data_IF_526031475628
#
_entry.id   IF_526031475628
#
_cell.length_a   1.000
_cell.length_b   1.000
_cell.length_c   1.000
_cell.angle_alpha   90.00
_cell.angle_beta   90.00
_cell.angle_gamma   90.00
#
_symmetry.space_group_name_H-M   'P 1'
#
loop_
_entity.id
_entity.type
_entity.pdbx_description
1 polymer ?
#
# COMPACT_ATOMS: atom_id res chain seq x y z
N UNK A 1 -18.73 -19.52 -7.11
CA UNK A 1 -18.13 -20.96 -7.64
C UNK A 1 -18.24 -22.38 -6.93
N UNK A 2 -18.48 -23.70 -7.27
CA UNK A 2 -18.52 -24.26 -6.62
C UNK A 2 -17.06 -24.57 -5.52
N UNK A 3 -16.78 -24.51 -4.10
CA UNK A 3 -15.79 -24.79 -3.40
C UNK A 3 -14.98 -25.76 -3.93
N UNK A 4 -14.76 -26.71 -5.04
CA UNK A 4 -14.48 -27.73 -5.23
C UNK A 4 -13.07 -26.96 -6.65
N UNK A 5 -14.08 -26.39 -7.59
CA UNK A 5 -13.65 -26.03 -8.52
C UNK A 5 -12.64 -25.06 -8.02
N UNK A 6 -13.19 -23.80 -6.98
CA UNK A 6 -12.02 -22.76 -6.47
C UNK A 6 -10.77 -23.50 -5.64
N UNK A 7 -10.96 -24.55 -5.04
CA UNK A 7 -9.53 -25.64 -4.54
C UNK A 7 -8.43 -26.27 -6.03
N UNK A 8 -9.20 -26.66 -6.68
CA UNK A 8 -8.43 -27.40 -7.71
C UNK A 8 -7.84 -25.81 -8.34
N UNK A 9 -8.03 -24.96 -9.08
CA UNK A 9 -7.88 -24.03 -9.16
C UNK A 9 -6.77 -23.04 -8.42
N UNK A 10 -6.83 -23.08 -7.36
CA UNK A 10 -5.70 -22.68 -6.34
C UNK A 10 -4.33 -23.87 -6.34
N UNK A 11 -4.68 -25.20 -5.86
CA UNK A 11 -3.75 -26.27 -6.19
C UNK A 11 -2.84 -26.01 -7.86
N UNK A 12 -4.02 -25.90 -8.84
CA UNK A 12 -3.44 -25.69 -9.82
C UNK A 12 -2.26 -24.58 -10.05
N UNK A 13 -2.58 -23.07 -9.32
CA UNK A 13 -1.94 -22.48 -9.24
C UNK A 13 -0.47 -22.33 -8.75
N UNK A 14 -1.05 -23.08 -7.56
CA UNK A 14 0.38 -23.45 -6.55
C UNK A 14 1.29 -24.18 -7.29
N UNK A 15 1.13 -24.98 -8.04
CA UNK A 15 1.88 -26.45 -8.27
C UNK A 15 2.42 -25.47 -9.90
N UNK A 16 1.80 -24.55 -10.43
CA UNK A 16 2.24 -24.26 -11.78
C UNK A 16 3.81 -23.17 -11.34
N UNK A 17 3.11 -22.33 -9.98
CA UNK A 17 4.31 -21.49 -9.47
C UNK A 17 5.16 -22.14 -8.35
N UNK A 18 5.12 -22.84 -7.91
CA UNK A 18 6.80 -23.79 -7.42
C UNK A 18 7.12 -24.89 -8.77
N UNK A 19 6.68 -24.67 -9.88
CA UNK A 19 7.94 -24.98 -10.79
C UNK A 19 7.60 -24.17 -11.97
N UNK A 20 7.58 -22.87 -11.44
CA UNK A 20 7.97 -21.80 -12.36
C UNK A 20 7.52 -21.78 -14.01
N UNK A 21 6.44 -22.57 -14.32
CA UNK A 21 5.42 -22.42 -15.16
C UNK A 21 4.88 -21.65 -15.89
N UNK A 22 5.55 -21.45 -17.17
CA UNK A 22 5.63 -20.15 -18.20
C UNK A 22 3.99 -19.78 -18.65
N UNK A 23 3.08 -21.21 -18.30
CA UNK A 23 1.54 -20.79 -18.39
C UNK A 23 0.78 -20.12 -16.93
N UNK A 24 1.46 -19.96 -15.75
CA UNK A 24 1.01 -19.22 -14.74
C UNK A 24 0.42 -18.17 -14.58
N UNK A 25 0.79 -17.34 -15.23
CA UNK A 25 -0.10 -15.86 -15.66
C UNK A 25 -1.46 -16.45 -16.05
N UNK A 26 -1.65 -16.93 -17.51
CA UNK A 26 -2.86 -17.60 -17.87
C UNK A 26 -3.51 -18.25 -16.84
N UNK A 27 -3.11 -18.81 -16.11
CA UNK A 27 -4.21 -19.08 -15.02
C UNK A 27 -4.64 -17.89 -14.17
N UNK A 28 -3.66 -17.22 -13.88
CA UNK A 28 -4.51 -15.74 -12.91
C UNK A 28 -5.73 -15.30 -13.99
N UNK A 29 -5.67 -14.99 -15.02
CA UNK A 29 -6.00 -14.88 -16.06
C UNK A 29 -7.52 -15.06 -15.89
N UNK A 30 -7.46 -16.62 -16.26
CA UNK A 30 -8.52 -17.32 -16.38
C UNK A 30 -9.75 -17.25 -15.39
N UNK A 31 -8.56 -16.77 -13.72
CA UNK A 31 -9.48 -16.08 -12.64
C UNK A 31 -10.00 -15.43 -12.55
N UNK A 32 -9.44 -14.37 -13.16
CA UNK A 32 -10.50 -12.78 -13.07
C UNK A 32 -11.42 -12.81 -14.36
N UNK A 33 -11.72 -13.56 -15.29
CA UNK A 33 -12.05 -13.65 -15.88
C UNK A 33 -13.28 -14.06 -15.54
N UNK A 34 -13.67 -14.91 -14.13
CA UNK A 34 -14.58 -15.58 -13.53
C UNK A 34 -15.63 -14.54 -13.27
N UNK A 35 -16.97 -14.68 -13.21
CA UNK A 35 -17.86 -14.02 -12.79
C UNK A 35 -18.22 -14.71 -11.27
N UNK A 36 -17.92 -13.66 -10.46
CA UNK A 36 -17.75 -13.75 -9.34
C UNK A 36 -16.37 -14.54 -8.42
N UNK A 37 -15.43 -13.57 -8.84
CA UNK A 37 -14.01 -14.12 -8.17
C UNK A 37 -14.63 -14.01 -6.73
N UNK A 38 -13.87 -14.62 -5.72
CA UNK A 38 -14.15 -13.56 -4.16
C UNK A 38 -12.39 -12.92 -3.87
N UNK A 39 -12.50 -11.97 -3.21
CA UNK A 39 -11.48 -11.65 -2.88
C UNK A 39 -10.36 -12.73 -1.93
N UNK A 40 -10.94 -13.53 -1.24
CA UNK A 40 -9.99 -14.34 -0.58
C UNK A 40 -9.58 -15.27 -1.47
N UNK A 41 -9.79 -15.53 -2.84
CA UNK A 41 -9.31 -16.40 -3.48
C UNK A 41 -7.92 -15.77 -3.95
N UNK A 42 -7.99 -14.42 -4.86
CA UNK A 42 -7.16 -13.22 -4.95
C UNK A 42 -5.95 -13.30 -4.14
N UNK A 43 -6.26 -12.94 -2.32
CA UNK A 43 -5.39 -13.05 -1.43
C UNK A 43 -4.83 -14.36 -1.51
N UNK A 44 -5.61 -15.61 -1.72
CA UNK A 44 -4.76 -16.22 -1.50
C UNK A 44 -3.90 -17.11 -2.84
N UNK A 45 -3.80 -16.45 -3.80
CA UNK A 45 -3.52 -16.51 -5.48
C UNK A 45 -2.08 -15.49 -4.57
N UNK A 46 -2.29 -14.41 -4.45
CA UNK A 46 -0.96 -13.36 -4.17
C UNK A 46 0.02 -14.20 -3.19
N UNK A 47 -0.50 -14.93 -2.44
CA UNK A 47 0.37 -15.83 -0.71
C UNK A 47 1.18 -16.65 -2.18
N UNK A 48 0.34 -17.55 -2.35
CA UNK A 48 0.72 -18.73 -3.46
C UNK A 48 1.71 -17.73 -4.22
N UNK A 49 1.55 -16.97 -5.26
CA UNK A 49 2.40 -15.94 -5.95
C UNK A 49 4.36 -16.02 -5.27
N UNK A 50 3.78 -15.79 -3.95
CA UNK A 50 5.32 -15.61 -3.23
C UNK A 50 5.78 -16.48 -2.32
N UNK A 51 5.04 -17.54 -1.86
CA UNK A 51 5.11 -19.00 -1.41
C UNK A 51 6.49 -19.58 -1.42
N UNK A 52 7.98 -19.48 -0.98
CA UNK A 52 9.30 -20.88 -1.67
C UNK A 52 8.47 -21.92 -1.94
N UNK A 53 8.88 -22.91 -2.72
CA UNK A 53 9.95 -21.79 -3.84
C UNK A 53 9.82 -20.54 -5.34
N UNK A 54 7.97 -20.25 -5.11
CA UNK A 54 8.00 -19.30 -6.18
C UNK A 54 8.13 -17.80 -5.25
N UNK A 55 8.40 -17.11 -6.23
CA UNK A 55 8.61 -15.48 -6.59
C UNK A 55 8.42 -14.59 -7.52
N UNK A 56 6.84 -14.41 -7.56
CA UNK A 56 6.20 -13.64 -8.29
C UNK A 56 5.39 -12.73 -8.50
N UNK A 57 6.28 -11.62 -7.63
CA UNK A 57 5.83 -9.96 -7.17
C UNK A 57 4.72 -9.62 -8.15
N UNK A 58 5.04 -9.60 -9.82
CA UNK A 58 4.52 -8.94 -10.28
C UNK A 58 2.79 -9.64 -10.50
N UNK A 59 2.86 -11.15 -10.53
CA UNK A 59 1.13 -11.53 -10.13
C UNK A 59 0.59 -11.24 -9.13
N UNK A 60 1.79 -11.75 -7.73
CA UNK A 60 1.45 -11.11 -6.37
C UNK A 60 0.73 -9.92 -6.34
N UNK A 61 1.11 -8.69 -7.13
CA UNK A 61 0.65 -7.34 -7.16
C UNK A 61 -0.33 -7.24 -8.09
N UNK A 62 -0.45 -7.74 -8.96
CA UNK A 62 -2.30 -8.13 -9.86
C UNK A 62 -3.17 -8.22 -9.24
N UNK A 63 -3.23 -9.75 -8.77
CA UNK A 63 -4.09 -10.35 -7.70
C UNK A 63 -4.54 -9.43 -6.77
N UNK A 64 -3.66 -8.71 -5.96
CA UNK A 64 -3.78 -7.77 -4.90
C UNK A 64 -4.83 -6.86 -5.05
N UNK A 65 -4.09 -5.42 -6.44
CA UNK A 65 -5.10 -4.98 -7.40
C UNK A 65 -6.22 -5.62 -7.53
N UNK A 66 -6.89 -6.50 -8.00
CA UNK A 66 -8.22 -7.15 -8.17
C UNK A 66 -8.69 -7.10 -7.16
N UNK A 67 -8.33 -7.55 -6.21
CA UNK A 67 -8.74 -7.88 -4.92
C UNK A 67 -8.64 -6.68 -4.24
N UNK A 68 -8.46 -5.47 -3.70
CA UNK A 68 -8.50 -4.20 -3.67
C UNK A 68 -9.77 -3.73 -3.76
N UNK A 69 -9.84 -3.43 -5.92
CA UNK A 69 -10.75 -3.59 -6.65
C UNK A 69 -12.26 -3.44 -6.46
N UNK A 70 -12.23 -5.29 -5.78
CA UNK A 70 -13.65 -5.78 -5.10
C UNK A 70 -14.06 -5.44 -3.53
N UNK A 71 -13.02 -5.24 -3.15
CA UNK A 71 -13.61 -4.67 -1.93
C UNK A 71 -14.91 -3.87 -1.49
N UNK A 72 -14.33 -2.58 -2.68
CA UNK A 72 -14.92 -1.07 -2.98
C UNK A 72 -16.58 -1.83 -3.26
N UNK A 73 -16.60 -2.80 -4.03
CA UNK A 73 -18.02 -3.63 -4.19
C UNK A 73 -18.50 -4.31 -3.23
N UNK A 74 -17.86 -5.32 -2.14
CA UNK A 74 -18.53 -6.06 -1.37
C UNK A 74 -16.95 -6.29 0.08
N UNK A 75 -17.63 -5.70 0.86
CA UNK A 75 -16.78 -5.15 1.98
C UNK A 75 -16.72 -6.31 3.03
N UNK A 76 -16.12 -7.44 2.29
CA UNK A 76 -16.18 -8.90 2.88
C UNK A 76 -14.81 -9.36 3.72
N UNK A 77 -13.46 -8.77 2.94
CA UNK A 77 -12.46 -8.93 3.07
C UNK A 77 -11.49 -7.95 4.06
N UNK A 78 -10.09 -8.10 4.22
CA UNK A 78 -9.15 -6.75 4.59
C UNK A 78 -8.74 -6.07 4.12
N UNK A 79 -8.84 -4.72 3.74
CA UNK A 79 -8.23 -3.79 2.66
C UNK A 79 -7.07 -3.64 3.01
N UNK A 80 -6.55 -3.13 4.45
CA UNK A 80 -5.34 -2.71 5.00
C UNK A 80 -4.57 -3.92 4.58
N UNK A 81 -4.52 -5.10 4.69
CA UNK A 81 -3.61 -6.34 4.73
C UNK A 81 -3.22 -5.76 3.24
N UNK A 82 -4.33 -5.69 1.78
CA UNK A 82 -3.91 -5.51 0.57
C UNK A 82 -2.72 -4.28 -0.20
N UNK A 83 -3.80 -3.42 0.98
CA UNK A 83 -3.12 -1.98 0.74
C UNK A 83 -1.45 -1.65 0.96
N UNK A 84 -1.05 -2.42 2.05
CA UNK A 84 0.47 -2.80 3.35
C UNK A 84 1.15 -3.45 2.27
N UNK A 85 0.87 -4.47 1.22
CA UNK A 85 1.28 -5.56 0.35
C UNK A 85 1.55 -4.83 -0.66
N UNK A 86 0.54 -4.30 -1.10
CA UNK A 86 1.21 -3.88 -2.51
C UNK A 86 1.84 -2.64 -2.39
N UNK A 87 1.84 -1.48 -1.30
CA UNK A 87 3.09 -0.65 -0.91
C UNK A 87 4.46 -1.60 -0.69
N UNK A 88 4.33 -2.38 -0.16
CA UNK A 88 5.54 -2.97 0.08
C UNK A 88 6.25 -3.51 -0.91
N UNK A 89 5.67 -3.95 -1.93
CA UNK A 89 5.60 -4.82 -2.83
C UNK A 89 6.40 -3.67 -4.10
N UNK A 90 5.80 -2.38 -4.59
CA UNK A 90 6.51 -1.35 -4.69
C UNK A 90 7.47 -0.77 -4.18
N UNK A 91 7.20 -0.34 -3.13
CA UNK A 91 8.98 -0.27 -2.78
C UNK A 91 9.25 -1.05 -1.26
N UNK A 92 9.94 -1.91 -1.87
CA UNK A 92 10.69 -3.01 -0.71
C UNK A 92 11.77 -2.42 0.58
N UNK A 93 12.77 -1.66 0.11
CA UNK A 93 13.82 -1.23 0.43
C UNK A 93 13.70 0.22 0.81
N UNK A 94 12.48 0.83 0.71
CA UNK A 94 12.01 1.97 1.14
C UNK A 94 12.46 2.97 -0.36
N UNK A 95 12.90 4.61 -0.40
CA UNK A 95 12.70 5.42 -0.93
C UNK A 95 14.29 5.55 -1.61
N UNK A 96 15.28 5.00 -1.49
CA UNK A 96 16.87 4.63 -1.92
C UNK A 96 17.02 4.89 -3.06
N UNK A 97 16.20 4.18 -3.89
CA UNK A 97 16.14 4.89 -5.72
C UNK A 97 15.04 5.00 -5.84
N UNK A 98 14.14 6.91 -6.40
CA UNK A 98 13.05 7.21 -6.63
C UNK A 98 13.03 7.11 -7.53
N UNK A 99 12.38 5.77 -8.52
CA UNK A 99 11.82 5.90 -9.36
C UNK A 99 10.36 6.73 -9.62
N UNK A 100 10.44 7.51 -9.75
CA UNK A 100 8.99 8.68 -10.31
C UNK A 100 7.84 7.94 -10.39
N UNK A 101 7.87 6.95 -11.48
CA UNK A 101 6.52 5.77 -11.49
C UNK A 101 6.61 4.81 -10.69
N UNK A 102 7.07 4.74 -9.76
CA UNK A 102 7.22 3.86 -8.29
C UNK A 102 6.39 4.39 -7.31
N UNK A 103 6.75 5.68 -7.57
CA UNK A 103 6.28 6.60 -6.17
C UNK A 103 4.86 6.69 -6.76
N UNK A 104 4.47 7.31 -8.06
CA UNK A 104 3.25 7.44 -8.18
C UNK A 104 2.23 6.53 -8.57
N UNK A 105 2.53 4.95 -8.21
CA UNK A 105 2.00 4.07 -8.57
C UNK A 105 1.57 3.95 -7.06
N UNK A 106 2.67 4.16 -5.83
CA UNK A 106 2.43 3.91 -4.61
C UNK A 106 1.18 4.89 -3.51
N UNK A 107 1.15 6.12 -4.62
CA UNK A 107 0.71 7.52 -4.22
C UNK A 107 -1.12 7.30 -4.06
N UNK A 108 -1.36 6.21 -5.51
CA UNK A 108 -2.44 5.63 -5.82
C UNK A 108 -3.15 4.51 -4.39
N UNK A 109 -2.33 3.95 -4.11
CA UNK A 109 -2.42 3.20 -3.05
C UNK A 109 -3.34 3.61 -1.33
N UNK A 110 -2.34 4.96 -1.10
CA UNK A 110 -2.25 5.82 0.02
C UNK A 110 -3.87 6.76 -0.88
N UNK A 111 -3.98 6.94 -1.60
CA UNK A 111 -5.67 7.54 -1.84
C UNK A 111 -6.61 6.26 -1.50
N UNK A 112 -6.24 5.42 -2.15
CA UNK A 112 -7.43 4.62 -1.95
C UNK A 112 -7.34 4.34 -0.49
N UNK A 113 -6.57 4.33 0.63
CA UNK A 113 -6.62 3.93 1.92
C UNK A 113 -7.01 4.58 2.33
N UNK A 114 -6.76 6.28 2.26
CA UNK A 114 -7.69 7.05 2.62
C UNK A 114 -9.23 7.06 2.79
N UNK A 115 -9.43 6.47 0.96
CA UNK A 115 -10.81 6.59 0.32
C UNK A 115 -11.46 5.74 1.87
N UNK A 116 -11.10 4.42 2.02
CA UNK A 116 -11.65 3.53 2.89
C UNK A 116 -11.80 3.78 4.04
N UNK A 117 -11.17 4.08 4.57
CA UNK A 117 -10.89 4.82 6.28
C UNK A 117 -12.07 5.89 6.13
N UNK A 118 -11.87 6.84 5.18
CA UNK A 118 -13.11 7.79 5.28
C UNK A 118 -14.31 7.17 5.07
N UNK A 119 -14.70 6.00 4.37
CA UNK A 119 -15.95 5.40 4.34
C UNK A 119 -16.46 4.51 5.42
N UNK A 120 -15.18 4.03 6.18
CA UNK A 120 -15.51 3.02 7.35
C UNK A 120 -14.48 3.36 8.39
N UNK A 121 -14.19 4.50 9.09
CA UNK A 121 -13.08 4.75 9.81
C UNK A 121 -13.11 3.07 11.04
N UNK A 122 -13.68 3.04 11.35
CA UNK A 122 -13.82 1.92 12.62
C UNK A 122 -13.69 0.17 12.03
N UNK A 123 -13.71 0.22 11.07
CA UNK A 123 -12.80 -1.11 9.99
C UNK A 123 -11.53 -0.96 9.55
N UNK A 124 -10.73 -0.05 9.57
CA UNK A 124 -9.51 0.02 9.30
C UNK A 124 -8.35 0.14 10.55
N UNK A 125 -7.87 -0.99 10.48
CA UNK A 125 -6.69 -0.68 11.90
C UNK A 125 -5.57 0.68 12.05
N UNK A 126 -6.30 0.95 13.47
CA UNK A 126 -5.58 2.34 13.68
C UNK A 126 -4.19 2.28 13.64
N UNK A 127 -3.81 1.11 14.03
CA UNK A 127 -2.09 0.38 14.08
C UNK A 127 -1.37 0.82 12.24
N UNK A 128 -2.49 0.66 11.40
CA UNK A 128 -2.38 0.45 9.87
C UNK A 128 -2.39 1.98 9.55
N UNK A 129 -3.09 2.60 9.75
CA UNK A 129 -3.04 4.13 9.59
C UNK A 129 -2.06 5.06 10.13
N UNK A 130 -1.55 4.40 11.16
CA UNK A 130 -0.04 5.31 11.90
C UNK A 130 0.73 4.61 10.77
N UNK A 131 0.98 2.99 10.43
CA UNK A 131 1.61 2.78 9.81
C UNK A 131 2.02 3.44 8.19
N UNK A 132 0.86 3.99 7.46
CA UNK A 132 0.51 4.28 6.32
C UNK A 132 1.08 5.90 6.47
N UNK A 133 0.91 6.89 7.78
CA UNK A 133 0.94 8.02 8.10
C UNK A 133 2.46 8.08 8.18
N UNK A 134 3.16 7.43 8.99
CA UNK A 134 4.75 7.29 9.43
C UNK A 134 5.54 7.32 7.93
N UNK A 135 5.42 6.18 7.29
CA UNK A 135 5.54 5.70 6.08
C UNK A 135 5.46 7.42 4.74
N UNK A 136 4.68 7.60 4.74
CA UNK A 136 4.17 8.80 3.85
C UNK A 136 4.92 9.50 4.23
N UNK A 137 5.10 10.29 5.68
CA UNK A 137 5.55 11.22 6.06
C UNK A 137 7.48 11.06 5.79
N UNK A 138 8.08 9.53 6.13
CA UNK A 138 9.62 9.39 5.80
C UNK A 138 9.43 9.48 4.39
N UNK A 139 8.86 9.51 3.42
CA UNK A 139 9.01 9.33 1.75
C UNK A 139 8.34 11.22 1.92
N UNK A 140 8.45 11.90 2.17
CA UNK A 140 8.13 13.40 2.23
C UNK A 140 9.58 14.41 2.76
N UNK A 141 9.86 13.63 3.84
CA UNK A 141 11.84 13.98 4.74
C UNK A 141 12.53 13.73 3.80
N UNK A 142 12.56 12.84 3.04
CA UNK A 142 13.72 12.06 2.18
C UNK A 142 13.32 12.92 0.78
N UNK A 143 12.26 13.21 0.03
CA UNK A 143 12.18 13.78 -1.28
C UNK A 143 12.90 15.43 -0.61
N UNK A 144 12.31 15.86 0.51
CA UNK A 144 12.73 17.29 0.95
C UNK A 144 14.23 17.73 0.83
N UNK A 145 14.88 16.12 1.38
CA UNK A 145 16.40 16.48 1.70
C UNK A 145 16.60 16.03 0.37
N UNK A 146 15.89 15.80 -1.01
CA UNK A 146 16.76 15.76 -1.77
C UNK A 146 16.34 16.69 -3.19
N UNK A 147 15.59 17.86 -2.43
CA UNK A 147 15.60 19.23 -3.14
C UNK A 147 14.16 18.92 -4.07
N UNK A 148 13.48 17.89 -3.91
CA UNK A 148 12.02 18.10 -4.32
C UNK A 148 11.16 18.54 -3.78
N UNK A 149 10.89 19.71 -3.13
CA UNK A 149 10.10 20.64 -2.34
C UNK A 149 8.66 20.02 -2.79
N UNK A 150 8.49 20.27 -3.76
CA UNK A 150 6.75 20.19 -4.88
C UNK A 150 6.45 18.74 -4.14
N UNK A 151 6.78 17.69 -4.66
CA UNK A 151 6.73 15.92 -4.16
C UNK A 151 7.14 15.67 -2.62
N UNK A 152 7.67 16.54 -1.91
CA UNK A 152 8.02 16.55 -0.46
C UNK A 152 6.45 16.99 0.28
N UNK A 153 6.34 18.06 -0.06
CA UNK A 153 4.34 18.67 0.27
C UNK A 153 3.71 18.12 0.11
N UNK A 154 3.74 17.11 -1.03
CA UNK A 154 2.76 16.57 -1.59
C UNK A 154 2.81 15.17 -0.61
N UNK A 155 3.27 14.85 -0.25
CA UNK A 155 3.48 13.90 0.69
C UNK A 155 3.41 14.23 1.81
N UNK A 156 4.44 15.02 2.28
CA UNK A 156 3.62 15.35 3.88
C UNK A 156 2.59 15.52 3.91
N UNK A 157 1.90 16.42 3.28
CA UNK A 157 0.26 16.89 3.21
C UNK A 157 -0.86 15.18 3.20
N UNK A 158 -0.14 14.32 2.44
CA UNK A 158 -0.76 12.89 2.42
C UNK A 158 -1.02 12.86 3.43
N UNK A 159 0.18 12.57 4.43
CA UNK A 159 0.74 11.81 5.97
C UNK A 159 -0.17 13.04 6.80
N UNK A 160 -0.30 13.95 6.76
CA UNK A 160 -1.61 14.81 7.22
C UNK A 160 -2.80 14.15 7.70
N UNK A 161 -3.32 14.22 6.31
CA UNK A 161 -4.72 13.27 5.85
C UNK A 161 -5.00 12.30 6.40
N UNK A 162 -4.01 11.17 7.21
CA UNK A 162 -3.99 10.37 7.58
C UNK A 162 -4.24 10.50 9.33
N UNK A 163 -4.21 11.62 9.81
CA UNK A 163 -3.98 11.89 11.41
C UNK A 163 -5.43 12.01 11.91
N UNK A 164 -6.08 12.52 11.37
CA UNK A 164 -7.47 12.68 11.85
C UNK A 164 -8.37 11.46 11.66
N UNK A 165 -7.53 10.24 11.90
CA UNK A 165 -8.47 9.01 11.52
C UNK A 165 -7.03 8.11 12.33
N UNK A 166 -6.72 8.50 13.45
CA UNK A 166 -5.97 8.08 14.45
C UNK A 166 -6.47 8.09 15.76
N UNK A 167 -7.80 8.27 15.79
CA UNK A 167 -8.60 7.79 17.02
C UNK A 167 -7.98 8.27 18.59
N UNK A 168 -7.49 7.32 19.06
CA UNK A 168 -7.32 7.97 20.46
C UNK A 168 -5.44 8.35 21.04
N UNK A 169 -5.02 8.21 19.55
CA UNK A 169 -3.72 8.61 19.18
C UNK A 169 -3.27 9.83 18.75
N UNK A 170 -4.55 10.68 18.06
CA UNK A 170 -4.28 11.75 17.04
C UNK A 170 -4.14 12.97 17.79
N UNK A 171 -4.43 13.32 19.12
CA UNK A 171 -4.10 14.08 19.93
C UNK A 171 -1.90 14.47 20.08
N UNK A 172 -1.53 13.13 20.10
CA UNK A 172 -0.20 12.94 20.73
C UNK A 172 0.59 13.51 19.23
N UNK A 173 -0.16 12.71 18.17
CA UNK A 173 0.46 12.48 16.70
C UNK A 173 0.16 14.15 15.98
N UNK A 174 -0.76 14.91 16.09
CA UNK A 174 -0.67 16.28 15.78
C UNK A 174 0.23 16.79 16.61
N UNK A 175 0.56 16.91 18.11
CA UNK A 175 1.44 17.45 18.29
C UNK A 175 2.90 16.81 18.33
N UNK A 176 3.26 15.80 17.78
CA UNK A 176 4.64 15.68 17.10
C UNK A 176 4.53 15.64 16.11
N UNK A 177 4.02 16.27 14.74
CA UNK A 177 4.16 16.08 13.39
C UNK A 177 4.27 17.70 13.59
N UNK A 178 3.45 18.39 14.41
CA UNK A 178 3.79 20.30 14.52
C UNK A 178 5.19 20.11 15.07
N UNK A 179 5.83 19.39 16.21
CA UNK A 179 7.01 19.70 16.74
C UNK A 179 8.07 19.46 15.49
N UNK A 180 7.60 18.02 14.64
CA UNK A 180 8.61 17.80 13.28
C UNK A 180 8.38 18.54 12.07
N UNK A 181 7.50 19.77 12.34
CA UNK A 181 7.73 20.71 11.23
C UNK A 181 8.19 21.97 11.49
N UNK A 182 8.26 22.18 13.03
CA UNK A 182 9.43 23.12 13.68
C UNK A 182 10.94 22.70 13.34
N UNK A 183 11.23 21.83 13.77
CA UNK A 183 12.12 21.06 13.76
C UNK A 183 13.03 21.11 11.87
N UNK A 184 12.27 21.30 11.36
CA UNK A 184 12.87 20.78 10.02
C UNK A 184 12.79 22.29 9.19
N UNK A 185 11.94 23.54 9.76
CA UNK A 185 12.48 24.85 9.77
C UNK A 185 13.05 25.31 10.61
N UNK A 186 13.52 24.95 12.01
CA UNK A 186 14.18 25.90 12.81
C UNK A 186 16.36 25.75 11.90
N UNK A 187 16.17 24.72 11.76
CA UNK A 187 17.33 24.66 10.51
C UNK A 187 17.82 25.61 9.17
N UNK A 188 16.47 26.20 9.03
CA UNK A 188 16.37 27.21 7.55
C UNK A 188 16.15 28.72 8.39
N UNK A 189 16.44 28.99 9.47
CA UNK A 189 16.12 30.23 10.81
C UNK A 189 17.87 30.94 10.78
N UNK A 190 19.12 30.31 9.84
CA UNK A 190 19.99 30.75 10.71
C UNK A 190 20.83 31.43 9.66
N UNK A 191 20.72 32.18 8.30
CA UNK A 191 21.10 32.92 7.51
C UNK A 191 20.54 33.82 7.14
N UNK A 192 20.20 34.79 8.09
CA UNK A 192 19.87 36.05 7.44
C UNK A 192 20.33 37.36 8.71
N UNK A 193 21.22 37.74 9.14
CA UNK A 193 21.46 39.39 9.41
C UNK A 193 22.80 39.54 9.34
N UNK A 194 23.06 40.37 8.41
CA UNK A 194 24.66 40.26 7.80
C UNK A 194 24.41 41.31 7.25
N UNK A 195 24.59 42.84 7.69
CA UNK A 195 24.57 43.84 6.96
C UNK A 195 24.29 45.49 7.97
#
# INVERSE_FOLDING_TARGET
MDPTDTLLLLYEFEARAKLNDPELEAVLESVLELDNVETKVLETIAALAMEPPAHFPLLCKKALRVALSLHKKQPRADPAKCVHSLIKLSLPSGVSEVEAHALEEVWGYYEEALAIIAAAPDDFPEMETLWLLTRAWNTGVLLYSLAQFPEAEKWCGLAMGFIRHLGSLQESYETQVQAWWWWGGADLGGCSSGA
#
